data_IF_883782074679
#
_entry.id   IF_883782074679
#
_cell.length_a   1.000
_cell.length_b   1.000
_cell.length_c   1.000
_cell.angle_alpha   90.00
_cell.angle_beta   90.00
_cell.angle_gamma   90.00
#
_symmetry.space_group_name_H-M   'P 1'
#
loop_
_entity.id
_entity.type
_entity.pdbx_description
1 polymer ?
#
# COMPACT_ATOMS: atom_id res chain seq x y z
N UNK A 1 -24.22 7.47 -12.69
CA UNK A 1 -23.42 8.08 -12.47
C UNK A 1 -23.09 7.44 -10.82
N UNK A 2 -22.39 6.76 -10.51
CA UNK A 2 -22.18 6.60 -9.66
C UNK A 2 -22.26 7.67 -7.99
N UNK A 3 -22.51 7.35 -7.17
CA UNK A 3 -22.51 8.82 -6.02
C UNK A 3 -20.62 8.46 -5.59
N UNK A 4 -20.37 9.66 -5.60
CA UNK A 4 -18.69 9.83 -5.38
C UNK A 4 -18.79 8.97 -3.26
N UNK A 5 -20.02 9.27 -2.99
CA UNK A 5 -19.81 8.78 -1.21
C UNK A 5 -19.99 7.10 -1.24
N UNK A 6 -20.14 6.61 -2.13
CA UNK A 6 -19.90 5.31 -2.04
C UNK A 6 -18.85 4.69 -2.45
N UNK A 7 -17.78 5.80 -3.06
CA UNK A 7 -16.51 5.32 -3.69
C UNK A 7 -15.66 4.90 -2.50
N UNK A 8 -14.92 4.10 -2.28
CA UNK A 8 -13.91 3.71 -1.12
C UNK A 8 -12.91 5.16 -1.73
N UNK A 9 -12.26 5.76 -0.32
CA UNK A 9 -11.42 7.10 -0.19
C UNK A 9 -12.11 7.91 -0.87
N UNK A 10 -13.33 8.29 -1.04
CA UNK A 10 -14.04 9.70 -1.90
C UNK A 10 -13.27 10.09 -2.80
N UNK A 11 -12.73 8.96 -3.91
CA UNK A 11 -12.48 9.29 -5.20
C UNK A 11 -12.59 7.75 -6.24
N UNK A 12 -13.01 8.58 -7.47
CA UNK A 12 -13.24 7.51 -8.37
C UNK A 12 -12.23 6.46 -8.67
N UNK A 13 -12.69 5.12 -9.11
CA UNK A 13 -11.13 4.55 -9.38
C UNK A 13 -9.93 4.53 -9.69
N UNK A 14 -10.19 5.76 -10.91
CA UNK A 14 -8.81 5.81 -12.01
C UNK A 14 -8.26 6.79 -10.86
N UNK A 15 -8.83 7.88 -10.46
CA UNK A 15 -8.10 8.45 -9.41
C UNK A 15 -7.53 8.05 -8.38
N UNK A 16 -7.81 6.55 -7.73
CA UNK A 16 -7.39 6.02 -6.42
C UNK A 16 -6.35 5.28 -6.54
N UNK A 17 -6.22 4.91 -7.77
CA UNK A 17 -5.17 3.90 -8.15
C UNK A 17 -3.56 5.05 -8.53
N UNK A 18 -4.07 5.89 -9.66
CA UNK A 18 -2.76 7.51 -9.26
C UNK A 18 -2.29 7.75 -7.74
N UNK A 19 -3.78 8.15 -7.21
CA UNK A 19 -3.19 8.88 -5.78
C UNK A 19 -2.30 7.86 -4.51
N UNK A 20 -2.72 6.42 -4.56
CA UNK A 20 -2.65 5.58 -3.73
C UNK A 20 -1.22 4.81 -4.67
N UNK A 21 -1.35 4.65 -5.46
CA UNK A 21 -0.14 4.02 -6.38
C UNK A 21 1.67 5.51 -6.02
N UNK A 22 1.20 6.81 -6.00
CA UNK A 22 2.06 7.75 -5.88
C UNK A 22 2.76 8.29 -4.12
N UNK A 23 1.51 7.18 -3.43
CA UNK A 23 1.75 7.61 -1.91
C UNK A 23 2.61 5.81 -1.55
N UNK A 24 2.22 4.80 -2.24
CA UNK A 24 3.05 3.59 -2.01
C UNK A 24 4.26 4.18 -2.21
N UNK A 25 4.33 4.69 -4.00
CA UNK A 25 6.05 4.63 -3.83
C UNK A 25 6.87 5.55 -3.04
N UNK A 26 6.03 6.81 -2.95
CA UNK A 26 6.45 7.65 -1.38
C UNK A 26 6.80 6.46 -0.34
N UNK A 27 6.19 5.88 0.12
CA UNK A 27 6.65 5.19 1.26
C UNK A 27 7.67 4.10 0.86
N UNK A 28 7.45 3.64 0.01
CA UNK A 28 8.29 2.63 -0.39
C UNK A 28 9.62 2.88 -0.59
N UNK A 29 9.74 4.25 -1.41
CA UNK A 29 10.49 4.98 -1.42
C UNK A 29 11.68 5.24 -0.22
N UNK A 30 11.22 6.09 0.98
CA UNK A 30 11.71 6.01 2.13
C UNK A 30 12.45 4.80 2.57
N UNK A 31 11.35 3.93 2.65
CA UNK A 31 11.92 2.14 3.26
C UNK A 31 12.83 1.92 2.35
N UNK A 32 13.06 1.79 1.29
CA UNK A 32 13.89 1.46 0.26
C UNK A 32 15.44 2.66 0.76
N UNK A 33 15.20 4.13 0.98
CA UNK A 33 16.32 4.68 1.22
C UNK A 33 17.20 4.17 2.52
N UNK A 34 16.38 4.11 3.69
CA UNK A 34 16.66 3.43 4.88
C UNK A 34 17.38 2.40 4.84
N UNK A 35 16.63 1.38 4.51
CA UNK A 35 17.42 -0.13 4.27
C UNK A 35 18.43 0.29 3.75
N UNK A 36 18.80 0.91 2.14
CA UNK A 36 20.18 1.03 1.55
C UNK A 36 20.60 1.65 1.93
N UNK A 37 20.83 2.62 3.13
CA UNK A 37 21.44 3.83 4.20
C UNK A 37 22.06 2.93 5.34
N UNK A 38 21.47 1.81 5.77
CA UNK A 38 21.32 0.95 6.57
C UNK A 38 22.58 0.27 6.53
N UNK A 39 22.34 -1.04 5.54
CA UNK A 39 23.16 -1.88 4.74
C UNK A 39 24.47 -1.21 4.95
N UNK A 40 24.31 -0.30 3.84
CA UNK A 40 25.66 0.20 3.52
C UNK A 40 26.52 0.72 4.39
N UNK A 41 25.87 1.44 5.07
CA UNK A 41 27.39 1.83 6.49
C UNK A 41 27.80 0.50 7.36
N UNK A 42 26.40 -0.35 7.81
CA UNK A 42 27.35 -1.71 7.97
C UNK A 42 28.16 -2.56 7.48
N UNK A 43 28.09 -2.78 5.93
CA UNK A 43 29.48 -3.05 4.91
C UNK A 43 30.48 -2.29 4.67
N UNK A 44 30.15 -0.94 4.82
CA UNK A 44 31.25 0.05 4.78
C UNK A 44 32.38 -0.14 6.32
N UNK A 45 31.59 -0.33 7.40
CA UNK A 45 32.25 -0.16 8.67
C UNK A 45 33.13 -1.92 8.40
N UNK A 46 32.42 -2.81 7.92
CA UNK A 46 32.86 -4.18 8.39
C UNK A 46 34.44 -4.29 7.16
N UNK A 47 34.21 -3.81 5.97
CA UNK A 47 35.13 -3.93 5.08
C UNK A 47 36.32 -2.52 5.63
N UNK A 48 36.01 -1.59 6.24
CA UNK A 48 36.72 -0.63 6.34
C UNK A 48 37.44 -0.74 8.00
N UNK A 49 37.09 -1.92 8.71
CA UNK A 49 37.52 -1.96 10.34
C UNK A 49 38.73 -2.62 10.55
N UNK A 50 39.92 -2.83 10.16
CA UNK A 50 40.99 -3.17 9.56
C UNK A 50 41.73 -1.98 9.12
N UNK A 51 41.10 -0.55 8.37
CA UNK A 51 42.12 0.29 7.81
C UNK A 51 41.25 1.35 8.81
N UNK A 52 41.29 1.63 9.94
CA UNK A 52 40.61 2.88 10.73
C UNK A 52 41.88 4.00 10.56
N UNK A 53 41.49 5.07 10.17
CA UNK A 53 42.44 6.50 10.40
C UNK A 53 43.43 6.53 11.56
N UNK A 54 44.44 6.95 11.34
CA UNK A 54 45.11 7.15 12.96
C UNK A 54 45.57 9.36 12.81
N UNK A 55 44.79 9.26 11.76
CA UNK A 55 44.84 11.48 11.54
C UNK A 55 43.98 11.88 12.07
N UNK A 56 43.22 12.89 12.35
CA UNK A 56 42.22 13.76 12.86
C UNK A 56 41.56 14.23 11.06
N UNK A 57 42.93 14.32 10.00
CA UNK A 57 42.04 14.71 8.62
C UNK A 57 42.38 13.38 8.24
N UNK A 58 42.53 11.96 8.26
CA UNK A 58 41.77 11.05 7.42
C UNK A 58 40.65 10.53 8.13
N UNK A 59 40.28 11.16 9.58
CA UNK A 59 38.44 10.72 10.02
C UNK A 59 37.94 11.89 8.78
N UNK A 60 38.23 12.43 8.46
CA UNK A 60 37.15 13.69 7.48
C UNK A 60 37.02 12.93 6.40
N UNK A 61 38.05 12.49 5.86
CA UNK A 61 38.10 11.29 4.31
C UNK A 61 37.36 9.69 4.37
N UNK A 62 37.48 9.46 5.85
CA UNK A 62 36.66 8.35 5.78
C UNK A 62 35.50 8.49 6.04
N UNK A 63 35.05 9.92 6.71
CA UNK A 63 33.68 9.89 6.98
C UNK A 63 33.14 10.34 5.19
N UNK A 64 33.73 11.32 4.53
CA UNK A 64 33.07 12.09 3.21
C UNK A 64 32.79 10.75 2.24
N UNK A 65 34.20 9.92 2.19
CA UNK A 65 33.84 8.51 1.75
C UNK A 65 32.49 7.58 1.96
N UNK A 66 32.43 7.36 3.29
CA UNK A 66 31.28 6.55 3.86
C UNK A 66 29.92 7.41 3.64
N UNK A 67 29.49 8.41 3.87
CA UNK A 67 28.32 9.09 3.69
C UNK A 67 28.22 9.12 1.92
N UNK A 68 28.92 8.97 0.99
CA UNK A 68 29.06 9.25 -0.53
C UNK A 68 28.69 7.59 -0.93
N UNK A 69 29.02 6.61 -0.08
CA UNK A 69 28.95 5.42 -0.68
C UNK A 69 26.72 4.92 0.06
N UNK A 70 26.86 5.36 1.22
CA UNK A 70 25.24 5.24 2.04
C UNK A 70 24.88 6.14 1.52
N UNK A 71 24.74 7.16 0.92
CA UNK A 71 23.81 8.24 -0.27
C UNK A 71 23.45 7.68 -1.48
N UNK A 72 24.63 6.80 -2.33
CA UNK A 72 24.53 6.62 -3.47
C UNK A 72 23.29 5.19 -3.28
N UNK A 73 23.98 4.52 -2.22
CA UNK A 73 22.87 2.73 -2.45
C UNK A 73 21.68 3.34 -1.66
N UNK A 74 21.45 4.40 -1.26
CA UNK A 74 20.39 5.08 -0.10
C UNK A 74 19.19 4.89 -1.48
N UNK A 75 19.77 6.37 -2.48
CA UNK A 75 19.13 6.19 -3.75
C UNK A 75 18.94 5.64 -4.91
N UNK A 76 19.55 4.75 -4.74
CA UNK A 76 19.85 3.03 -5.60
C UNK A 76 18.38 2.22 -5.26
N UNK A 77 18.35 2.01 -4.12
CA UNK A 77 17.22 1.34 -2.58
C UNK A 77 15.62 1.65 -2.97
N UNK A 78 15.86 3.53 -2.67
CA UNK A 78 14.51 4.15 -3.24
C UNK A 78 14.23 3.53 -4.56
N UNK A 79 14.77 3.97 -5.79
CA UNK A 79 14.49 4.06 -6.83
C UNK A 79 14.26 2.71 -6.84
N UNK A 80 14.59 1.33 -6.84
CA UNK A 80 13.61 -0.39 -6.78
C UNK A 80 12.82 -0.16 -6.22
N UNK A 81 12.61 0.11 -4.27
CA UNK A 81 11.78 -0.43 -3.36
C UNK A 81 10.53 0.94 -3.78
N UNK A 82 10.62 2.02 -4.48
CA UNK A 82 9.37 2.73 -4.43
C UNK A 82 8.86 2.20 -5.67
N UNK A 83 9.40 1.47 -7.15
CA UNK A 83 8.89 1.26 -8.26
C UNK A 83 8.27 -0.37 -8.04
N UNK A 84 9.05 -1.36 -6.98
CA UNK A 84 8.30 -2.44 -6.90
C UNK A 84 6.91 -2.29 -5.83
N UNK A 85 6.43 -1.31 -4.85
CA UNK A 85 5.77 -0.47 -4.07
C UNK A 85 4.91 -0.18 -4.95
N UNK A 86 5.30 0.72 -6.02
CA UNK A 86 3.73 1.27 -6.46
C UNK A 86 3.33 0.30 -7.53
N UNK A 87 3.90 -0.94 -7.86
CA UNK A 87 3.54 -1.81 -9.22
C UNK A 87 2.56 -2.63 -8.06
N UNK A 88 3.00 -3.05 -7.00
CA UNK A 88 1.84 -3.60 -6.02
C UNK A 88 0.92 -3.21 -5.51
N UNK A 89 1.21 -1.74 -4.96
CA UNK A 89 -0.27 -1.08 -4.91
C UNK A 89 -1.27 -1.19 -5.83
N UNK A 90 -0.46 -0.66 -7.20
CA UNK A 90 -1.61 -0.51 -8.36
C UNK A 90 -1.93 -1.85 -8.77
N UNK A 91 -1.04 -2.53 -8.80
CA UNK A 91 -1.47 -4.37 -8.95
C UNK A 91 -3.12 -4.54 -8.04
N UNK A 92 -2.79 -4.28 -6.35
CA UNK A 92 -3.50 -4.44 -5.61
C UNK A 92 -4.93 -3.76 -6.29
N UNK A 93 -4.81 -2.73 -5.73
CA UNK A 93 -6.30 -2.18 -6.12
C UNK A 93 -7.26 -1.71 -7.00
N UNK A 94 -5.97 -2.45 -8.70
CA UNK A 94 -6.53 -2.58 -10.05
C UNK A 94 -7.30 -3.97 -9.99
N UNK A 95 -7.09 -5.00 -9.12
CA UNK A 95 -7.69 -6.28 -8.89
C UNK A 95 -9.00 -6.08 -7.74
N UNK A 96 -9.32 -5.06 -6.68
CA UNK A 96 -10.35 -4.64 -6.31
C UNK A 96 -11.41 -4.49 -7.00
N UNK A 97 -10.54 -3.68 -7.74
CA UNK A 97 -11.79 -2.82 -9.34
C UNK A 97 -11.81 -3.59 -10.28
N UNK A 98 -11.53 -5.16 -10.72
CA UNK A 98 -11.89 -5.76 -11.48
C UNK A 98 -12.58 -6.96 -11.23
N UNK A 99 -12.64 -6.80 -9.67
CA UNK A 99 -13.51 -7.86 -8.65
C UNK A 99 -14.99 -7.22 -8.91
N UNK A 100 -14.85 -5.76 -8.25
CA UNK A 100 -15.94 -5.00 -7.99
C UNK A 100 -16.93 -5.10 -9.32
N UNK A 101 -15.99 -4.55 -10.48
CA UNK A 101 -17.22 -4.25 -11.44
C UNK A 101 -16.83 -5.84 -12.72
N UNK A 102 -16.71 -6.60 -12.62
CA UNK A 102 -16.88 -8.29 -13.63
C UNK A 102 -17.21 -9.57 -12.72
N UNK A 103 -16.82 -9.39 -11.32
CA UNK A 103 -17.43 -10.59 -10.21
C UNK A 103 -18.57 -9.95 -9.74
N UNK A 104 -18.75 -8.86 -8.86
CA UNK A 104 -20.45 -8.64 -8.58
C UNK A 104 -20.81 -7.48 -9.12
N UNK A 105 -20.48 -7.41 -9.96
CA UNK A 105 -21.86 -6.34 -10.70
C UNK A 105 -21.52 -4.69 -9.98
N UNK A 106 -20.74 -4.23 -9.71
CA UNK A 106 -20.53 -3.08 -9.30
C UNK A 106 -21.12 -2.95 -7.65
N UNK A 107 -20.87 -3.99 -6.88
CA UNK A 107 -20.91 -4.26 -5.50
C UNK A 107 -19.49 -3.86 -4.62
N UNK A 108 -19.33 -2.37 -3.65
CA UNK A 108 -18.46 -2.25 -3.60
C UNK A 108 -18.68 -2.66 -1.72
N UNK A 109 -17.91 -3.60 -1.63
CA UNK A 109 -17.65 -4.21 0.12
C UNK A 109 -16.56 -4.12 0.71
N UNK A 110 -15.97 -4.49 1.65
CA UNK A 110 -14.89 -5.31 2.26
C UNK A 110 -14.35 -6.96 2.14
N UNK A 111 -15.26 -7.79 1.53
CA UNK A 111 -15.12 -9.33 0.49
C UNK A 111 -14.71 -8.49 -0.58
N UNK A 112 -14.76 -7.83 -1.22
CA UNK A 112 -14.15 -7.79 -2.50
C UNK A 112 -12.17 -7.81 -2.03
N UNK A 113 -12.13 -6.66 -1.23
CA UNK A 113 -10.94 -5.98 -0.85
C UNK A 113 -10.41 -7.38 -0.34
N UNK A 114 -11.08 -8.68 0.58
CA UNK A 114 -10.15 -9.63 0.68
C UNK A 114 -9.89 -10.21 -0.33
N UNK A 115 -10.60 -10.60 -0.89
CA UNK A 115 -10.77 -11.68 -1.91
C UNK A 115 -9.49 -10.69 -2.84
N UNK A 116 -9.15 -9.71 -2.93
CA UNK A 116 -8.25 -9.17 -3.77
C UNK A 116 -7.07 -9.39 -3.06
N UNK A 117 -6.94 -9.05 -1.64
CA UNK A 117 -5.57 -9.46 -1.15
C UNK A 117 -5.10 -11.31 -0.85
N UNK A 118 -6.18 -11.88 -0.80
CA UNK A 118 -5.96 -13.49 -0.72
C UNK A 118 -5.35 -13.86 -2.65
N UNK A 119 -5.96 -13.00 -3.61
CA UNK A 119 -5.18 -13.47 -4.69
C UNK A 119 -4.12 -12.63 -5.22
N UNK A 120 -3.67 -11.64 -4.28
CA UNK A 120 -2.24 -10.37 -4.36
C UNK A 120 -1.26 -11.78 -3.62
N UNK A 121 -1.40 -11.86 -2.51
CA UNK A 121 -0.83 -12.75 -2.03
C UNK A 121 -0.67 -13.80 -2.27
N UNK A 122 -1.15 -14.71 -3.21
CA UNK A 122 -1.35 -15.91 -4.04
C UNK A 122 -0.17 -15.92 -5.09
N UNK A 123 -0.93 -14.76 -5.83
CA UNK A 123 0.71 -14.39 -7.61
C UNK A 123 1.79 -14.08 -6.84
N UNK A 124 1.51 -13.09 -5.39
CA UNK A 124 3.03 -13.25 -5.22
C UNK A 124 3.86 -14.08 -4.65
N UNK A 125 2.98 -15.24 -3.99
CA UNK A 125 3.88 -16.54 -3.20
C UNK A 125 4.03 -16.99 -4.98
N UNK A 126 3.56 -17.55 -5.81
CA UNK A 126 3.86 -18.11 -6.97
C UNK A 126 4.74 -17.59 -7.71
N UNK A 127 5.10 -16.22 -7.68
CA UNK A 127 5.83 -15.13 -8.77
C UNK A 127 7.50 -15.32 -7.72
N UNK A 128 7.28 -15.49 -6.35
CA UNK A 128 8.77 -16.24 -5.70
C UNK A 128 8.96 -17.41 -5.35
N UNK A 129 7.83 -18.10 -6.16
CA UNK A 129 8.53 -20.18 -6.22
C UNK A 129 8.19 -20.29 -5.17
N UNK A 130 7.02 -20.20 -3.81
CA UNK A 130 7.51 -19.91 -2.67
C UNK A 130 6.74 -21.75 -2.68
N UNK A 131 7.01 -22.68 -1.47
CA UNK A 131 6.34 -24.00 -0.96
C UNK A 131 4.72 -23.49 -0.85
N UNK A 132 4.31 -24.58 -1.45
CA UNK A 132 2.69 -24.91 -0.91
C UNK A 132 1.77 -24.04 0.52
N UNK A 133 2.72 -24.20 1.45
CA UNK A 133 2.51 -24.17 2.36
C UNK A 133 2.64 -22.43 2.92
N UNK A 134 3.82 -21.97 2.68
CA UNK A 134 4.21 -20.58 2.46
C UNK A 134 3.49 -19.90 1.95
N UNK A 135 2.76 -19.92 0.36
CA UNK A 135 1.93 -19.73 -0.69
C UNK A 135 0.57 -19.61 0.58
N UNK A 136 0.02 -20.45 1.07
CA UNK A 136 -1.37 -20.42 2.13
C UNK A 136 -0.64 -20.20 3.33
N UNK A 137 0.14 -20.21 3.87
CA UNK A 137 0.35 -18.40 4.74
C UNK A 137 0.60 -17.02 4.35
N UNK A 138 0.75 -17.19 3.32
CA UNK A 138 1.00 -15.65 2.72
C UNK A 138 -0.25 -15.11 2.33
N UNK A 139 -1.43 -16.50 2.00
CA UNK A 139 -2.77 -16.06 1.37
C UNK A 139 -3.49 -16.09 2.93
N UNK A 140 -2.94 -16.56 3.89
CA UNK A 140 -3.78 -16.45 4.79
C UNK A 140 -3.32 -15.22 5.60
N UNK A 141 -2.36 -14.74 5.31
CA UNK A 141 -1.75 -13.21 5.95
C UNK A 141 -2.64 -12.31 5.17
N UNK A 142 -2.79 -12.25 3.91
CA UNK A 142 -3.24 -11.71 2.37
C UNK A 142 -4.87 -11.53 3.23
N UNK A 143 -5.35 -12.13 3.45
CA UNK A 143 -6.51 -12.57 4.30
C UNK A 143 -7.42 -11.51 5.36
N UNK A 144 -6.30 -11.80 6.27
CA UNK A 144 -6.26 -10.85 7.47
C UNK A 144 -6.31 -9.27 6.97
N UNK A 145 -5.19 -9.03 6.43
CA UNK A 145 -5.21 -7.86 6.03
C UNK A 145 -6.04 -6.62 5.86
N UNK A 146 -6.30 -7.42 4.26
CA UNK A 146 -7.40 -7.46 3.62
C UNK A 146 -8.84 -7.37 4.43
N UNK A 147 -9.18 -8.06 5.17
CA UNK A 147 -10.26 -7.73 5.88
C UNK A 147 -9.96 -6.65 6.87
N UNK A 148 -8.91 -6.55 7.59
CA UNK A 148 -8.94 -4.78 8.55
C UNK A 148 -8.73 -3.68 7.40
N UNK A 149 -8.12 -4.04 6.51
CA UNK A 149 -8.26 -2.94 5.12
C UNK A 149 -10.00 -2.78 4.62
N UNK A 150 -10.77 -3.86 4.35
CA UNK A 150 -12.11 -3.59 3.92
C UNK A 150 -13.30 -2.94 4.75
N UNK A 151 -12.85 -3.63 6.62
CA UNK A 151 -13.44 -2.83 7.28
C UNK A 151 -13.31 -1.35 7.74
N UNK A 152 -12.17 -1.08 7.33
CA UNK A 152 -11.62 -0.13 7.63
C UNK A 152 -12.52 1.15 6.52
N UNK A 153 -12.49 0.50 4.94
CA UNK A 153 -12.74 1.46 4.32
C UNK A 153 -14.50 1.22 3.88
N UNK A 154 -15.03 0.11 4.58
CA UNK A 154 -16.39 0.37 4.74
C UNK A 154 -17.04 1.01 5.54
N UNK A 155 -16.57 1.28 6.70
CA UNK A 155 -16.55 2.27 8.08
C UNK A 155 -16.51 3.35 7.40
N UNK A 156 -15.53 3.56 6.35
CA UNK A 156 -14.89 5.26 6.14
C UNK A 156 -16.10 5.67 4.72
N UNK A 157 -16.93 4.50 4.51
CA UNK A 157 -18.03 5.02 3.62
C UNK A 157 -18.83 5.53 4.51
N UNK A 158 -19.06 4.67 5.71
CA UNK A 158 -20.72 4.65 6.51
C UNK A 158 -20.30 6.33 7.21
N UNK A 159 -19.24 6.57 8.10
CA UNK A 159 -19.07 7.68 8.48
C UNK A 159 -19.57 8.88 7.21
N UNK A 160 -19.26 8.65 6.43
CA UNK A 160 -19.23 9.90 5.15
C UNK A 160 -21.05 9.88 4.98
N UNK A 161 -21.45 9.03 4.92
CA UNK A 161 -22.89 8.97 4.61
C UNK A 161 -23.35 8.03 3.60
N UNK A 162 -22.16 7.21 2.98
CA UNK A 162 -22.64 6.50 1.81
C UNK A 162 -23.13 4.96 2.07
N UNK A 163 -23.43 4.42 0.98
CA UNK A 163 -24.04 2.76 1.10
C UNK A 163 -23.25 1.93 1.41
N UNK A 164 -23.60 1.47 2.34
CA UNK A 164 -23.33 -0.16 2.46
C UNK A 164 -24.15 -1.20 2.67
N UNK A 165 -24.14 -1.99 1.51
CA UNK A 165 -25.32 -3.00 1.47
C UNK A 165 -25.98 -3.74 2.36
N UNK A 166 -25.09 -4.34 3.23
CA UNK A 166 -25.24 -5.59 3.98
C UNK A 166 -25.32 -4.91 5.63
N UNK A 167 -25.26 -3.02 5.77
CA UNK A 167 -25.83 -2.47 6.55
C UNK A 167 -27.69 -1.97 6.30
N UNK A 168 -27.25 -1.34 4.99
CA UNK A 168 -28.73 -1.11 4.64
C UNK A 168 -29.65 -2.58 4.52
N UNK A 169 -29.33 -3.81 4.23
CA UNK A 169 -30.26 -4.84 4.58
C UNK A 169 -30.53 -5.34 5.67
N UNK A 170 -29.41 -4.66 7.09
CA UNK A 170 -30.23 -5.03 8.37
C UNK A 170 -31.04 -4.02 8.73
N UNK A 171 -31.31 -2.67 7.92
CA UNK A 171 -32.24 -1.72 8.27
C UNK A 171 -31.48 -0.63 9.18
N UNK A 172 -30.35 -0.45 8.94
CA UNK A 172 -29.49 0.59 10.03
C UNK A 172 -29.42 1.44 8.75
N UNK A 173 -30.31 3.11 8.82
CA UNK A 173 -30.36 4.07 8.22
C UNK A 173 -29.06 4.86 8.38
N UNK A 174 -28.26 5.13 7.85
CA UNK A 174 -27.20 6.24 8.41
C UNK A 174 -27.77 7.87 8.84
N UNK A 175 -27.48 8.38 9.71
CA UNK A 175 -28.52 10.15 9.59
C UNK A 175 -27.91 11.01 8.77
N UNK A 176 -27.19 10.33 8.49
CA UNK A 176 -25.93 11.54 7.57
C UNK A 176 -25.89 11.53 5.83
N UNK A 177 -26.52 10.38 5.46
CA UNK A 177 -27.14 9.81 4.31
C UNK A 177 -28.44 10.97 3.87
N UNK A 178 -29.39 11.15 4.47
CA UNK A 178 -30.76 12.08 4.26
C UNK A 178 -29.87 13.93 4.39
N UNK A 179 -29.05 14.25 4.96
CA UNK A 179 -28.30 15.16 4.89
C UNK A 179 -27.77 15.70 4.03
N UNK A 180 -27.24 14.59 3.37
CA UNK A 180 -26.35 14.96 1.79
C UNK A 180 -27.54 14.68 0.98
N UNK A 181 -28.44 14.21 0.82
CA UNK A 181 -29.10 13.65 -0.48
C UNK A 181 -30.11 15.05 -0.37
N UNK A 182 -30.58 16.15 0.75
CA UNK A 182 -31.16 17.23 0.98
C UNK A 182 -30.23 18.13 0.35
N UNK A 183 -28.80 18.63 0.36
CA UNK A 183 -28.04 18.86 -0.13
C UNK A 183 -27.54 19.10 -1.89
N UNK A 184 -27.54 17.80 -2.21
CA UNK A 184 -27.86 17.19 -3.79
C UNK A 184 -28.73 17.71 -4.29
N UNK A 185 -30.10 18.04 -3.27
CA UNK A 185 -31.10 19.08 -4.52
C UNK A 185 -31.03 20.56 -4.40
N UNK A 186 -30.36 21.05 -3.39
CA UNK A 186 -30.60 22.11 -3.20
C UNK A 186 -29.34 23.45 -4.32
N UNK A 187 -28.45 22.16 -5.00
CA UNK A 187 -27.40 22.68 -5.74
C UNK A 187 -28.14 22.49 -7.28
#
# INVERSE_FOLDING_TARGET
>A
MSNIQDQRFHLFPHDRIKVVGILGATVGGFQGFYEGIKISSLRYLTENGHRLPKKVGGWYFYHKKKNYVMLLDGIRGSFIQSSKTALAVCGFFGLEYCIDKYARNGTIDFFNTVGAAMISGGIFGAYKNLSRVQIWKNVKRGGYLGLSLGITQDLLIWTRGGRVWYIDKLGIKNPRFDTVSSSEKLS
#
